data_IF_958040699272
#
_entry.id   IF_958040699272
#
_cell.length_a   1.000
_cell.length_b   1.000
_cell.length_c   1.000
_cell.angle_alpha   90.00
_cell.angle_beta   90.00
_cell.angle_gamma   90.00
#
_symmetry.space_group_name_H-M   'P 1'
#
loop_
_entity.id
_entity.type
_entity.pdbx_description
1 polymer ?
#
# COMPACT_ATOMS: atom_id res chain seq x y z
N UNK A 1 -41.31 -13.78 9.43
CA UNK A 1 -41.22 -12.46 8.58
C UNK A 1 -39.00 -13.13 8.76
N UNK A 2 -38.62 -13.14 7.53
CA UNK A 2 -36.85 -12.70 7.64
C UNK A 2 -36.85 -11.96 8.77
N UNK A 3 -35.92 -12.20 10.04
CA UNK A 3 -34.99 -10.95 10.33
C UNK A 3 -34.72 -9.97 9.65
N UNK A 4 -34.96 -8.96 10.20
CA UNK A 4 -34.32 -7.24 9.72
C UNK A 4 -33.43 -7.36 10.06
N UNK A 5 -31.98 -7.32 8.95
CA UNK A 5 -30.98 -6.84 8.63
C UNK A 5 -30.06 -5.82 9.70
N UNK A 6 -29.06 -6.39 10.42
CA UNK A 6 -28.83 -5.18 11.30
C UNK A 6 -27.58 -4.14 10.51
N UNK A 7 -28.24 -2.68 10.61
CA UNK A 7 -27.18 -1.91 10.09
C UNK A 7 -25.76 -1.59 10.40
N UNK A 8 -24.65 -1.72 9.66
CA UNK A 8 -23.58 -1.06 9.78
C UNK A 8 -23.77 -0.01 9.07
N UNK A 9 -22.97 1.20 9.93
CA UNK A 9 -22.51 2.78 9.38
C UNK A 9 -20.96 2.50 9.15
N UNK A 10 -20.99 3.05 8.09
CA UNK A 10 -19.63 3.44 7.32
C UNK A 10 -19.22 4.79 7.60
N UNK A 11 -18.75 5.24 8.41
CA UNK A 11 -18.61 7.00 7.96
C UNK A 11 -17.23 7.15 8.07
N UNK A 12 -16.94 7.06 6.56
CA UNK A 12 -15.95 7.50 5.68
C UNK A 12 -16.11 8.42 4.81
N UNK A 13 -14.97 8.78 3.96
CA UNK A 13 -15.35 9.60 3.20
C UNK A 13 -14.74 8.89 1.70
N UNK A 14 -15.47 8.82 0.83
CA UNK A 14 -15.65 8.29 -0.43
C UNK A 14 -14.48 8.82 -1.57
N UNK A 15 -14.51 10.07 -1.11
CA UNK A 15 -13.14 10.93 -1.93
C UNK A 15 -12.22 9.95 -1.84
N UNK A 16 -11.81 9.51 -0.94
CA UNK A 16 -10.34 9.00 -0.50
C UNK A 16 -10.13 7.49 -1.48
N UNK A 17 -8.85 7.20 -1.74
CA UNK A 17 -8.87 5.87 -2.39
C UNK A 17 -8.77 4.70 -1.04
N UNK A 18 -8.13 5.34 0.02
CA UNK A 18 -8.37 4.42 1.30
C UNK A 18 -9.69 4.16 1.66
N UNK A 19 -10.47 4.69 1.49
CA UNK A 19 -11.80 4.96 2.02
C UNK A 19 -12.53 3.64 1.43
N UNK A 20 -12.49 4.06 -0.32
CA UNK A 20 -13.43 2.74 -1.19
C UNK A 20 -12.85 1.83 -1.47
N UNK A 21 -11.61 1.32 -0.50
CA UNK A 21 -10.87 0.20 -0.54
C UNK A 21 -11.17 -1.06 1.22
N UNK A 22 -11.68 0.24 1.87
CA UNK A 22 -12.13 -0.21 3.23
C UNK A 22 -13.75 -0.55 2.56
N UNK A 23 -14.74 0.05 1.96
CA UNK A 23 -15.84 -0.11 1.73
C UNK A 23 -16.06 -1.35 0.85
N UNK A 24 -15.27 -1.72 0.22
CA UNK A 24 -14.77 -2.70 -0.70
C UNK A 24 -14.08 -4.23 0.45
N UNK A 25 -13.76 -4.06 1.50
CA UNK A 25 -13.28 -4.95 2.31
C UNK A 25 -14.36 -5.36 3.17
N UNK A 26 -15.24 -4.47 3.45
CA UNK A 26 -16.42 -4.53 4.55
C UNK A 26 -17.59 -5.24 3.50
N UNK A 27 -17.65 -4.70 2.60
CA UNK A 27 -18.77 -5.69 1.24
C UNK A 27 -17.99 -7.26 0.89
N UNK A 28 -17.10 -7.69 1.21
CA UNK A 28 -16.50 -9.28 0.98
C UNK A 28 -16.78 -9.84 2.11
N UNK A 29 -16.75 -9.06 3.27
CA UNK A 29 -17.06 -9.88 4.49
C UNK A 29 -19.06 -10.00 4.50
N UNK A 30 -19.39 -9.05 3.88
CA UNK A 30 -20.66 -8.64 4.01
C UNK A 30 -21.40 -10.11 3.05
N UNK A 31 -20.63 -10.44 2.05
CA UNK A 31 -21.12 -11.45 1.34
C UNK A 31 -21.48 -12.92 1.71
N UNK A 32 -20.26 -13.21 2.61
CA UNK A 32 -20.22 -14.19 3.49
C UNK A 32 -20.59 -14.37 4.78
N UNK A 33 -21.29 -13.30 5.47
CA UNK A 33 -21.75 -13.17 6.54
C UNK A 33 -23.48 -12.72 6.18
N UNK A 34 -24.42 -13.81 6.32
CA UNK A 34 -25.76 -12.84 5.83
C UNK A 34 -26.41 -11.88 7.44
N UNK A 35 -27.05 -11.13 7.12
CA UNK A 35 -27.67 -10.39 8.40
C UNK A 35 -27.61 -9.15 8.71
N UNK A 36 -26.68 -8.54 7.86
CA UNK A 36 -25.76 -7.44 8.15
C UNK A 36 -26.35 -6.25 6.49
N UNK A 37 -26.58 -5.26 6.64
CA UNK A 37 -26.72 -4.36 5.55
C UNK A 37 -25.66 -2.77 5.99
N UNK A 38 -24.80 -2.36 4.91
CA UNK A 38 -23.71 -1.47 4.82
C UNK A 38 -24.41 -0.08 4.59
N UNK A 39 -24.63 1.06 4.96
CA UNK A 39 -24.56 2.25 4.81
C UNK A 39 -23.43 3.05 4.65
N UNK A 40 -23.03 3.58 3.34
CA UNK A 40 -21.66 4.19 3.42
C UNK A 40 -21.98 5.88 3.28
N UNK A 41 -21.30 6.72 4.64
CA UNK A 41 -22.30 8.17 4.97
C UNK A 41 -20.17 8.53 4.96
N UNK A 42 -20.61 9.95 4.54
CA UNK A 42 -19.19 10.86 4.71
C UNK A 42 -19.63 11.67 6.01
N UNK A 43 -18.53 11.74 6.66
CA UNK A 43 -18.76 12.54 8.01
C UNK A 43 -19.06 14.04 8.03
N UNK A 44 -19.66 14.82 7.12
CA UNK A 44 -19.93 16.20 6.49
C UNK A 44 -21.00 16.20 7.23
N UNK A 45 -22.05 15.66 6.86
CA UNK A 45 -23.63 15.90 7.57
C UNK A 45 -24.04 15.13 8.66
N UNK A 46 -23.60 16.04 10.31
CA UNK A 46 -23.78 15.91 11.27
C UNK A 46 -25.58 15.53 11.37
N UNK A 47 -26.26 16.21 10.77
CA UNK A 47 -27.69 15.84 11.03
C UNK A 47 -27.98 14.77 10.79
N UNK A 48 -27.97 13.75 9.43
CA UNK A 48 -27.75 12.74 8.30
C UNK A 48 -26.85 11.65 9.77
N UNK A 49 -26.09 12.06 10.02
CA UNK A 49 -25.19 11.29 10.46
C UNK A 49 -26.15 10.67 12.12
N UNK A 50 -26.34 11.71 12.83
CA UNK A 50 -27.18 11.50 14.28
C UNK A 50 -28.40 10.63 14.18
N UNK A 51 -29.27 10.36 12.39
CA UNK A 51 -30.39 9.90 12.61
C UNK A 51 -29.68 8.26 12.24
N UNK A 52 -28.53 8.24 11.24
CA UNK A 52 -28.41 6.55 10.78
C UNK A 52 -27.81 6.20 12.07
N UNK A 53 -26.66 6.84 13.04
CA UNK A 53 -26.28 5.94 14.05
C UNK A 53 -27.84 5.75 15.38
N UNK A 54 -28.70 6.42 14.67
CA UNK A 54 -29.67 6.01 16.25
C UNK A 54 -30.16 4.67 16.05
N UNK A 55 -29.78 4.04 14.58
CA UNK A 55 -30.24 2.66 14.36
C UNK A 55 -29.13 1.71 13.68
N UNK A 56 -27.95 1.86 14.24
CA UNK A 56 -26.84 1.39 14.02
C UNK A 56 -26.59 0.29 14.92
N UNK A 57 -26.46 -1.27 14.20
CA UNK A 57 -25.94 -1.71 15.16
C UNK A 57 -24.63 -1.61 15.44
N UNK A 58 -23.78 -1.11 14.33
CA UNK A 58 -22.48 -0.98 14.43
C UNK A 58 -21.32 0.08 13.33
N UNK A 59 -20.78 0.82 14.19
CA UNK A 59 -19.85 1.84 13.22
C UNK A 59 -18.32 1.48 12.93
N UNK A 60 -18.07 1.43 11.78
CA UNK A 60 -16.57 1.54 11.34
C UNK A 60 -15.93 2.91 10.83
N UNK A 61 -15.77 3.39 11.13
CA UNK A 61 -15.49 4.99 11.38
C UNK A 61 -13.83 5.41 10.70
N UNK A 62 -13.71 6.73 10.65
CA UNK A 62 -12.27 7.17 10.32
C UNK A 62 -13.06 8.95 10.84
N UNK A 63 -12.12 9.29 12.09
CA UNK A 63 -11.95 10.07 12.91
C UNK A 63 -13.19 10.67 13.11
N UNK A 64 -13.76 9.65 13.94
CA UNK A 64 -15.09 10.05 14.20
C UNK A 64 -14.86 11.02 15.56
N UNK A 65 -15.78 12.10 15.83
CA UNK A 65 -15.34 13.74 16.61
C UNK A 65 -16.07 12.76 18.06
N UNK A 66 -15.31 13.35 18.71
CA UNK A 66 -16.23 12.99 20.21
C UNK A 66 -17.07 12.90 20.73
N UNK A 67 -17.94 13.95 20.34
CA UNK A 67 -19.34 13.83 19.99
C UNK A 67 -20.18 13.01 19.59
N UNK A 68 -19.32 12.02 18.50
CA UNK A 68 -19.68 10.95 17.93
C UNK A 68 -19.26 9.63 18.66
N UNK A 69 -18.11 9.64 19.32
CA UNK A 69 -17.83 8.91 20.61
C UNK A 69 -18.77 8.80 21.44
N UNK A 70 -19.04 9.49 22.20
CA UNK A 70 -19.91 10.13 23.26
C UNK A 70 -21.35 9.04 22.92
N UNK A 71 -22.06 9.48 21.53
CA UNK A 71 -23.51 8.73 21.80
C UNK A 71 -22.95 7.33 21.57
N UNK A 72 -22.57 7.14 20.48
CA UNK A 72 -22.19 5.36 20.54
C UNK A 72 -21.75 4.83 21.77
N UNK A 73 -21.50 5.25 22.47
CA UNK A 73 -21.05 4.97 24.15
C UNK A 73 -22.35 4.71 24.86
N UNK A 74 -23.16 5.76 24.75
CA UNK A 74 -24.73 6.13 25.27
C UNK A 74 -24.98 5.13 25.20
N UNK A 75 -25.22 4.22 23.66
CA UNK A 75 -26.30 3.56 23.32
C UNK A 75 -25.58 2.16 23.42
N UNK A 76 -24.56 2.08 23.22
CA UNK A 76 -23.93 0.94 23.47
C UNK A 76 -23.67 -0.01 22.25
N UNK A 77 -23.52 1.14 21.33
CA UNK A 77 -23.21 0.79 19.87
C UNK A 77 -21.71 0.65 19.93
N UNK A 78 -20.92 -0.58 19.22
CA UNK A 78 -19.92 -0.77 19.27
C UNK A 78 -19.51 -0.61 17.61
N UNK A 79 -18.10 0.19 18.07
CA UNK A 79 -17.24 1.14 16.66
C UNK A 79 -15.79 0.80 16.50
N UNK A 80 -15.12 0.57 15.57
CA UNK A 80 -14.34 0.33 14.88
C UNK A 80 -13.65 1.24 14.19
N UNK A 81 -12.18 1.78 14.40
CA UNK A 81 -11.75 3.01 13.73
C UNK A 81 -10.56 2.29 13.37
N UNK A 82 -10.80 3.01 11.80
CA UNK A 82 -9.92 2.22 10.61
C UNK A 82 -8.89 3.43 10.24
N UNK A 83 -9.03 4.89 10.70
CA UNK A 83 -8.01 5.52 10.61
C UNK A 83 -6.81 6.00 11.70
N UNK A 84 -5.70 6.15 11.15
CA UNK A 84 -4.36 6.72 12.54
C UNK A 84 -3.93 8.04 12.01
N UNK A 85 -4.72 8.40 11.98
CA UNK A 85 -5.06 10.10 12.20
C UNK A 85 -4.43 10.82 13.41
N UNK A 86 -5.09 10.41 14.30
CA UNK A 86 -5.15 10.45 15.85
C UNK A 86 -4.53 9.58 16.55
N UNK A 87 -3.60 9.77 17.79
CA UNK A 87 -3.45 9.00 18.24
C UNK A 87 -4.22 8.70 19.76
N UNK A 88 -5.56 8.04 19.70
CA UNK A 88 -6.02 7.89 20.80
C UNK A 88 -6.45 6.09 21.37
N UNK A 89 -7.11 6.03 21.84
CA UNK A 89 -7.44 4.75 22.50
C UNK A 89 -8.68 4.16 23.10
N UNK A 90 -9.46 4.50 22.15
CA UNK A 90 -10.97 5.04 22.47
C UNK A 90 -11.77 3.95 21.96
N UNK A 91 -11.17 3.20 21.22
CA UNK A 91 -11.96 2.20 20.48
C UNK A 91 -10.63 1.70 19.96
N UNK A 92 -11.73 -0.29 19.74
CA UNK A 92 -10.64 -1.13 18.77
C UNK A 92 -10.48 -0.88 17.27
N UNK A 93 -9.42 -0.76 17.24
CA UNK A 93 -8.40 -0.53 15.84
C UNK A 93 -8.16 -1.04 15.08
N UNK A 94 -7.95 -1.24 13.18
CA UNK A 94 -8.10 -1.91 12.28
C UNK A 94 -6.68 -0.89 11.28
N UNK A 95 -5.69 -1.28 12.05
CA UNK A 95 -4.77 -0.06 11.11
C UNK A 95 -3.64 -0.58 9.99
N UNK A 96 -3.49 0.44 9.21
CA UNK A 96 -2.23 -0.02 8.10
C UNK A 96 -1.17 0.04 9.28
N UNK A 97 0.07 -0.81 8.82
CA UNK A 97 1.40 -1.19 9.22
C UNK A 97 2.17 0.34 8.55
N UNK A 98 2.06 1.30 9.29
CA UNK A 98 2.82 2.44 8.75
C UNK A 98 4.34 2.59 8.89
N UNK A 99 4.48 1.89 9.85
CA UNK A 99 6.01 2.15 9.72
C UNK A 99 6.62 0.74 8.68
N UNK A 100 6.08 -0.44 8.25
CA UNK A 100 6.21 -1.09 7.66
C UNK A 100 6.10 -0.18 5.87
N UNK A 101 4.66 0.53 6.17
CA UNK A 101 4.78 1.50 4.32
C UNK A 101 6.39 2.15 4.69
N UNK A 102 6.62 2.91 5.51
CA UNK A 102 7.89 3.43 5.56
C UNK A 102 8.79 2.75 5.45
N UNK A 103 9.03 1.86 5.49
CA UNK A 103 10.28 0.60 5.90
C UNK A 103 10.42 0.43 3.82
N UNK A 104 9.13 -0.11 3.63
CA UNK A 104 9.02 -0.50 2.17
C UNK A 104 9.02 0.76 0.79
N UNK A 105 9.26 2.59 1.55
CA UNK A 105 9.17 3.07 0.73
C UNK A 105 10.78 3.66 0.22
N UNK A 106 11.49 3.26 1.80
CA UNK A 106 13.15 3.63 1.68
C UNK A 106 13.68 2.10 0.55
N UNK A 107 13.23 1.33 1.13
CA UNK A 107 14.14 0.19 0.21
C UNK A 107 13.79 0.65 -1.45
N UNK A 108 12.52 0.67 -1.81
CA UNK A 108 12.11 1.00 -3.15
C UNK A 108 13.16 2.22 -3.86
N UNK A 109 13.14 3.38 -2.86
CA UNK A 109 14.03 4.14 -3.86
C UNK A 109 15.27 3.82 -3.74
N UNK A 110 16.14 3.40 -2.47
CA UNK A 110 17.38 3.08 -2.93
C UNK A 110 17.42 1.88 -3.77
N UNK A 111 16.86 1.14 -4.20
CA UNK A 111 16.59 0.04 -5.04
C UNK A 111 16.60 0.24 -6.36
N UNK A 112 16.05 1.45 -6.54
CA UNK A 112 15.78 2.20 -7.56
C UNK A 112 16.93 3.24 -7.66
N UNK A 113 17.94 3.47 -7.28
CA UNK A 113 19.51 3.86 -7.39
C UNK A 113 19.57 5.57 -6.71
N UNK A 114 18.37 6.07 -5.99
CA UNK A 114 18.54 6.88 -5.75
C UNK A 114 19.61 7.09 -4.62
N UNK A 115 20.23 8.17 -4.18
CA UNK A 115 21.07 8.73 -3.31
C UNK A 115 20.58 9.76 -2.00
N UNK A 116 19.57 10.42 -2.56
CA UNK A 116 19.27 11.86 -2.14
C UNK A 116 17.56 11.93 -1.68
N UNK A 117 16.99 11.49 -0.36
CA UNK A 117 15.77 11.41 -0.27
C UNK A 117 15.02 12.35 0.90
N UNK A 118 13.65 12.65 0.83
CA UNK A 118 12.93 13.43 0.90
C UNK A 118 11.49 12.76 1.42
N UNK A 119 11.04 13.33 2.27
CA UNK A 119 9.73 12.96 2.73
C UNK A 119 8.94 14.19 2.76
N UNK A 120 7.71 14.34 1.90
CA UNK A 120 6.58 14.95 2.61
C UNK A 120 5.41 14.63 3.53
N UNK A 121 4.93 14.98 4.88
CA UNK A 121 4.04 14.32 5.68
C UNK A 121 2.95 15.01 5.73
N UNK A 122 2.43 14.57 6.36
CA UNK A 122 0.44 15.47 6.92
C UNK A 122 1.00 15.74 8.42
N UNK A 123 1.45 17.40 8.76
CA UNK A 123 1.26 17.58 10.19
C UNK A 123 0.00 17.33 10.68
N UNK A 124 0.19 16.97 11.96
CA UNK A 124 -0.52 16.77 12.72
C UNK A 124 -1.12 14.96 12.49
N UNK A 125 -0.72 14.26 11.81
CA UNK A 125 -1.41 12.90 11.38
C UNK A 125 -0.99 12.22 11.67
N UNK A 126 -0.83 11.00 12.69
CA UNK A 126 -0.11 10.26 13.45
C UNK A 126 0.52 9.06 12.61
N UNK A 127 -0.36 8.64 11.36
CA UNK A 127 0.06 8.06 10.27
C UNK A 127 1.28 8.24 9.25
N UNK A 128 1.08 9.57 9.28
CA UNK A 128 2.35 10.43 9.01
C UNK A 128 3.59 10.22 9.30
N UNK A 129 3.04 10.31 10.68
CA UNK A 129 4.96 10.56 11.77
C UNK A 129 4.96 8.92 11.86
N UNK A 130 4.00 7.77 11.78
CA UNK A 130 4.49 6.13 11.57
C UNK A 130 5.40 6.09 10.44
N UNK A 131 4.48 6.61 9.21
CA UNK A 131 5.57 6.30 7.83
C UNK A 131 6.86 7.25 8.01
N UNK A 132 7.07 8.19 8.08
CA UNK A 132 8.28 8.91 8.39
C UNK A 132 9.22 8.04 9.59
N UNK A 133 9.07 7.40 10.32
CA UNK A 133 9.62 7.19 11.46
C UNK A 133 10.35 5.76 10.78
N UNK A 134 9.41 4.62 10.16
CA UNK A 134 9.79 3.45 9.44
C UNK A 134 10.90 4.21 8.53
N UNK A 135 10.38 4.92 7.49
CA UNK A 135 11.79 5.56 6.12
C UNK A 135 12.81 5.91 6.46
N UNK A 136 12.88 7.05 7.42
CA UNK A 136 13.95 7.36 8.06
C UNK A 136 14.68 6.09 9.13
N UNK A 137 14.29 5.38 9.71
CA UNK A 137 15.02 4.32 10.30
C UNK A 137 15.76 3.11 9.04
N UNK A 138 14.95 3.01 8.51
CA UNK A 138 15.06 2.25 7.16
C UNK A 138 16.48 2.60 5.97
N UNK A 139 16.05 4.06 5.90
CA UNK A 139 17.40 5.12 5.24
C UNK A 139 18.53 4.48 6.49
N UNK A 140 18.60 4.93 7.38
CA UNK A 140 19.60 4.85 8.08
C UNK A 140 19.74 3.59 8.11
N UNK A 141 19.63 2.63 7.52
CA UNK A 141 20.24 1.16 7.50
C UNK A 141 21.16 0.66 6.43
N UNK A 142 20.73 1.42 5.23
CA UNK A 142 21.19 1.99 4.22
C UNK A 142 22.47 2.72 3.87
N UNK A 143 22.05 3.48 5.18
CA UNK A 143 23.34 4.38 5.05
C UNK A 143 23.36 5.96 4.52
N UNK A 144 21.50 6.12 4.54
CA UNK A 144 21.47 7.39 3.70
C UNK A 144 20.73 8.05 5.23
N UNK A 145 20.92 9.39 4.54
CA UNK A 145 19.96 9.59 5.54
C UNK A 145 18.89 10.45 4.81
N UNK A 146 17.44 11.52 5.58
CA UNK A 146 16.52 11.74 4.83
C UNK A 146 16.08 13.36 5.34
N UNK A 147 16.05 14.00 4.13
CA UNK A 147 15.74 15.56 4.18
C UNK A 147 14.58 15.49 3.98
N UNK A 148 14.30 16.92 5.30
CA UNK A 148 12.89 17.59 5.27
C UNK A 148 12.66 18.08 3.72
N UNK A 149 11.30 17.83 3.26
CA UNK A 149 9.95 18.50 2.24
C UNK A 149 9.03 19.28 2.52
N UNK A 150 8.86 20.24 1.80
CA UNK A 150 7.92 21.12 2.66
C UNK A 150 6.48 20.07 2.60
N UNK A 151 5.54 20.92 4.18
CA UNK A 151 4.51 20.00 4.43
C UNK A 151 3.48 20.94 3.53
N UNK A 152 3.21 22.49 2.83
CA UNK A 152 2.56 23.11 2.52
C UNK A 152 2.54 22.32 0.74
N UNK A 153 1.54 22.32 0.52
CA UNK A 153 1.61 21.51 -0.99
C UNK A 153 1.88 22.86 -2.06
N UNK A 154 1.45 24.27 -1.58
CA UNK A 154 1.31 25.21 -2.24
C UNK A 154 2.89 25.66 -2.71
N UNK A 155 4.35 25.34 -2.04
CA UNK A 155 5.54 26.29 -2.32
C UNK A 155 6.45 25.08 -2.94
N UNK A 156 5.97 23.85 -3.76
CA UNK A 156 6.66 22.87 -4.31
C UNK A 156 7.31 23.46 -5.58
N UNK A 157 6.80 24.52 -5.89
CA UNK A 157 6.72 25.44 -7.00
C UNK A 157 8.09 25.71 -7.09
N UNK A 158 8.47 26.31 -6.15
CA UNK A 158 9.73 27.24 -5.74
C UNK A 158 10.55 26.24 -5.16
N UNK A 159 10.33 25.17 -4.13
CA UNK A 159 11.21 24.04 -3.52
C UNK A 159 11.99 23.52 -4.55
N UNK A 160 10.97 22.97 -5.47
CA UNK A 160 11.49 21.42 -6.20
C UNK A 160 12.57 22.12 -7.07
N UNK A 161 12.52 23.28 -7.43
CA UNK A 161 14.32 23.71 -8.73
C UNK A 161 15.33 23.61 -8.05
N UNK A 162 15.17 23.99 -6.18
CA UNK A 162 16.27 24.41 -5.64
C UNK A 162 16.99 22.96 -5.12
N UNK A 163 16.34 21.96 -5.47
CA UNK A 163 17.12 20.81 -4.74
C UNK A 163 17.71 20.26 -5.54
N UNK A 164 19.36 19.50 -5.27
CA UNK A 164 20.25 18.74 -5.91
C UNK A 164 19.63 17.63 -6.57
N UNK A 165 19.83 17.16 -8.08
CA UNK A 165 19.43 16.11 -8.62
C UNK A 165 20.34 15.04 -8.89
N UNK A 166 19.94 13.84 -9.06
CA UNK A 166 18.33 13.34 -9.18
C UNK A 166 18.34 12.72 -7.44
N UNK A 167 16.69 13.23 -6.93
CA UNK A 167 16.33 12.93 -5.87
C UNK A 167 14.96 12.07 -5.71
N UNK A 168 14.60 11.54 -4.66
CA UNK A 168 13.51 10.82 -4.62
C UNK A 168 12.84 11.63 -3.41
N UNK A 169 11.19 11.95 -3.52
CA UNK A 169 10.40 11.79 -2.81
C UNK A 169 9.48 10.97 -2.15
N UNK A 170 9.67 10.73 -1.25
CA UNK A 170 8.31 9.65 -0.39
C UNK A 170 6.91 10.72 -0.16
N UNK A 171 5.85 10.58 -0.56
CA UNK A 171 4.85 11.40 -0.22
C UNK A 171 4.05 10.47 1.01
N UNK A 172 3.45 11.47 1.83
CA UNK A 172 2.18 10.91 2.92
C UNK A 172 1.23 9.92 2.00
N UNK A 173 0.56 10.15 0.81
CA UNK A 173 -0.31 9.60 0.35
C UNK A 173 -0.55 10.56 -1.03
N UNK A 174 -1.19 9.46 -1.88
CA UNK A 174 -1.19 9.77 -2.92
C UNK A 174 -2.05 11.14 -3.55
N UNK A 175 -2.47 11.93 -2.88
CA UNK A 175 -3.09 13.31 -2.97
C UNK A 175 -1.57 14.21 -3.29
N UNK A 176 -0.85 13.84 -1.64
CA UNK A 176 0.11 15.11 -1.77
C UNK A 176 1.35 14.38 -3.39
N UNK A 177 1.68 12.89 -3.49
CA UNK A 177 2.31 12.74 -4.44
C UNK A 177 1.48 13.80 -5.78
N UNK A 178 0.39 13.85 -5.93
CA UNK A 178 -0.16 14.71 -7.16
C UNK A 178 -0.01 15.78 -7.55
N UNK A 179 0.07 16.21 -5.99
CA UNK A 179 0.63 17.91 -6.00
C UNK A 179 2.04 17.61 -6.22
N UNK A 180 3.08 17.24 -5.99
CA UNK A 180 4.37 17.06 -6.38
C UNK A 180 5.26 16.87 -7.62
N UNK A 181 3.96 15.51 -8.27
CA UNK A 181 4.00 15.47 -9.70
C UNK A 181 3.22 16.76 -10.58
N UNK A 182 2.52 17.53 -9.90
CA UNK A 182 1.81 18.53 -10.68
C UNK A 182 2.89 19.94 -11.09
N UNK A 183 3.58 20.28 -9.72
CA UNK A 183 4.35 21.52 -9.61
C UNK A 183 5.74 20.54 -10.55
N UNK A 184 6.03 19.58 -10.71
CA UNK A 184 7.34 19.25 -10.94
C UNK A 184 7.30 19.19 -12.20
N UNK A 185 5.79 18.89 -12.92
CA UNK A 185 5.23 19.48 -14.31
C UNK A 185 5.08 20.78 -15.15
N UNK A 186 4.47 21.59 -14.28
CA UNK A 186 4.48 23.25 -14.46
C UNK A 186 6.21 23.41 -14.71
N UNK A 187 7.21 23.14 -13.76
CA UNK A 187 8.30 23.68 -13.91
C UNK A 187 9.38 22.87 -14.80
N UNK A 188 8.70 21.77 -15.14
CA UNK A 188 9.70 21.04 -16.39
C UNK A 188 10.54 20.16 -15.88
N UNK A 189 10.73 19.60 -14.74
CA UNK A 189 11.61 18.28 -13.89
C UNK A 189 11.06 17.40 -15.02
N UNK A 190 11.97 16.50 -14.99
CA UNK A 190 11.69 15.08 -15.51
C UNK A 190 11.26 13.98 -14.58
N UNK A 191 10.12 13.60 -14.75
CA UNK A 191 10.02 12.41 -13.52
C UNK A 191 9.65 11.19 -14.11
N UNK A 192 10.76 10.44 -13.93
CA UNK A 192 11.36 10.05 -12.64
C UNK A 192 12.71 10.92 -12.55
N UNK A 193 13.63 11.01 -13.67
CA UNK A 193 14.82 11.38 -14.28
C UNK A 193 15.64 12.66 -12.83
N UNK A 194 14.80 13.13 -13.07
CA UNK A 194 15.13 14.58 -11.93
C UNK A 194 14.40 14.21 -10.26
N UNK A 195 13.67 14.05 -10.39
CA UNK A 195 12.70 13.66 -9.06
C UNK A 195 11.79 12.46 -9.05
N UNK A 196 12.26 11.15 -8.55
CA UNK A 196 11.00 10.11 -8.36
C UNK A 196 10.01 10.31 -7.49
N UNK A 197 8.76 10.20 -7.42
CA UNK A 197 7.78 10.21 -6.55
C UNK A 197 6.98 9.21 -6.01
N UNK A 198 7.10 8.61 -4.69
CA UNK A 198 6.15 7.66 -4.72
C UNK A 198 4.90 8.16 -3.52
N UNK A 199 3.72 7.21 -3.98
CA UNK A 199 2.43 7.71 -2.92
C UNK A 199 2.67 6.25 -1.98
N UNK A 200 1.17 6.62 -1.12
CA UNK A 200 0.76 5.06 -0.43
C UNK A 200 -0.88 5.49 -0.60
N UNK A 201 -1.58 4.65 -1.00
CA UNK A 201 -3.10 4.03 -1.05
C UNK A 201 -3.85 3.75 -2.20
N UNK A 202 -2.57 3.23 -3.42
CA UNK A 202 -2.76 3.04 -5.01
C UNK A 202 -4.15 3.77 -5.30
N UNK A 203 -4.34 5.13 -5.43
CA UNK A 203 -5.74 5.74 -5.98
C UNK A 203 -5.14 5.76 -7.55
N UNK A 204 -6.25 4.03 -7.96
CA UNK A 204 -6.26 4.28 -9.27
C UNK A 204 -6.74 5.06 -9.73
N UNK A 205 -8.37 5.81 -9.69
CA UNK A 205 -8.79 7.04 -10.34
C UNK A 205 -7.99 7.87 -10.35
N UNK A 206 -7.21 8.55 -9.81
CA UNK A 206 -6.54 9.62 -9.96
C UNK A 206 -5.23 9.57 -11.51
N UNK A 207 -4.97 7.86 -11.00
CA UNK A 207 -3.59 7.42 -12.26
C UNK A 207 -4.43 7.57 -13.95
N UNK A 208 -6.04 7.40 -14.23
CA UNK A 208 -6.26 7.94 -15.30
C UNK A 208 -5.98 9.16 -16.04
N UNK A 209 -6.22 10.19 -15.21
CA UNK A 209 -5.44 11.94 -15.64
C UNK A 209 -4.30 12.56 -15.46
N UNK A 210 -3.41 11.94 -14.32
CA UNK A 210 -2.10 12.06 -14.35
C UNK A 210 -1.12 11.38 -14.83
N UNK A 211 -0.30 12.30 -15.93
CA UNK A 211 0.95 11.44 -16.29
C UNK A 211 1.66 12.25 -15.74
N UNK A 212 3.36 11.49 -15.19
CA UNK A 212 3.57 10.39 -15.29
C UNK A 212 2.90 9.95 -13.98
N UNK A 213 1.96 8.46 -14.28
CA UNK A 213 1.18 7.87 -13.26
C UNK A 213 2.41 7.52 -12.40
N UNK A 214 1.38 7.37 -10.81
CA UNK A 214 1.94 7.55 -9.34
C UNK A 214 2.28 6.27 -9.12
N UNK A 215 3.66 5.90 -9.15
CA UNK A 215 3.90 4.75 -8.35
C UNK A 215 3.68 4.80 -6.91
N UNK A 216 3.01 3.97 -6.23
CA UNK A 216 2.59 4.04 -4.93
C UNK A 216 2.29 2.59 -4.20
N UNK A 217 2.44 2.60 -2.59
CA UNK A 217 2.50 1.93 -1.78
C UNK A 217 0.75 1.45 -1.32
N UNK A 218 0.54 -0.12 -1.82
CA UNK A 218 -0.95 -0.19 -1.20
C UNK A 218 -1.00 -0.28 0.25
N UNK A 219 -1.83 0.07 0.82
CA UNK A 219 -1.78 -0.32 1.72
C UNK A 219 -2.57 -1.29 2.87
N UNK A 220 -2.81 -2.11 1.66
CA UNK A 220 -3.80 -3.29 2.13
C UNK A 220 -5.31 -2.73 2.75
N UNK A 221 -5.75 -1.68 2.59
CA UNK A 221 -6.99 -1.32 2.95
C UNK A 221 -8.53 -2.01 2.97
N UNK A 222 -8.29 -2.94 1.61
CA UNK A 222 -8.85 -4.00 1.56
C UNK A 222 -9.43 -5.36 2.86
N UNK A 223 -7.94 -4.90 3.32
CA UNK A 223 -8.10 -6.33 4.55
C UNK A 223 -8.07 -5.58 5.76
N UNK A 224 -7.85 -4.25 5.58
CA UNK A 224 -8.69 -3.16 6.97
C UNK A 224 -9.77 -3.47 6.67
N UNK A 225 -10.99 -2.94 5.75
CA UNK A 225 -12.05 -3.24 5.92
C UNK A 225 -12.54 -4.69 5.93
N UNK A 226 -11.93 -5.69 5.49
CA UNK A 226 -12.41 -6.93 5.67
C UNK A 226 -12.17 -7.20 7.94
N UNK A 227 -11.13 -6.79 8.06
CA UNK A 227 -10.96 -7.22 9.36
C UNK A 227 -11.47 -5.81 10.33
N UNK A 228 -11.86 -5.03 9.76
CA UNK A 228 -12.51 -4.21 10.82
C UNK A 228 -14.18 -4.50 10.69
N UNK A 229 -14.55 -5.20 9.94
CA UNK A 229 -16.49 -5.63 9.93
C UNK A 229 -15.78 -7.35 11.00
N UNK A 230 -14.88 -7.90 10.53
CA UNK A 230 -15.00 -9.16 11.31
C UNK A 230 -14.68 -8.60 12.80
N UNK A 231 -13.86 -7.90 13.25
CA UNK A 231 -13.69 -7.27 14.87
C UNK A 231 -15.13 -6.88 14.58
N UNK A 232 -15.74 -5.58 14.50
CA UNK A 232 -17.25 -5.09 14.85
C UNK A 232 -18.17 -6.36 14.70
N UNK A 233 -18.42 -7.30 13.91
CA UNK A 233 -19.33 -8.39 14.33
C UNK A 233 -19.17 -9.11 14.93
N UNK A 234 -17.67 -9.71 15.67
CA UNK A 234 -17.53 -10.35 17.05
C UNK A 234 -17.96 -9.22 18.17
N UNK A 235 -17.40 -7.99 18.43
CA UNK A 235 -18.21 -7.13 19.18
C UNK A 235 -19.73 -7.07 19.70
N UNK A 236 -20.69 -7.51 17.90
CA UNK A 236 -21.67 -7.31 18.27
C UNK A 236 -22.08 -8.45 19.06
N UNK A 237 -21.23 -9.52 18.63
CA UNK A 237 -22.03 -10.62 19.36
C UNK A 237 -21.45 -10.71 20.34
N UNK A 238 -20.71 -9.50 21.48
CA UNK A 238 -20.46 -9.51 22.73
C UNK A 238 -19.17 -10.06 23.18
N UNK A 239 -17.99 -10.49 22.44
CA UNK A 239 -16.97 -10.72 22.31
C UNK A 239 -16.14 -9.33 22.63
N UNK A 240 -14.98 -9.75 24.12
CA UNK A 240 -14.40 -8.71 24.05
C UNK A 240 -13.38 -7.87 23.34
N UNK A 241 -13.45 -6.79 23.67
CA UNK A 241 -12.27 -5.84 21.95
C UNK A 241 -10.88 -5.77 22.23
N UNK A 242 -10.31 -6.40 21.48
CA UNK A 242 -8.67 -6.94 22.20
C UNK A 242 -8.08 -5.18 22.32
N UNK A 243 -7.09 -5.51 23.55
CA UNK A 243 -6.45 -4.45 24.06
C UNK A 243 -5.52 -4.06 22.31
N UNK A 244 -5.17 -4.74 22.34
CA UNK A 244 -4.33 -4.40 20.76
C UNK A 244 -4.68 -3.41 20.14
N UNK A 245 -3.88 -3.08 18.91
CA UNK A 245 -4.37 -2.49 17.88
C UNK A 245 -3.48 -3.02 17.03
N UNK A 246 -5.03 -4.12 15.92
CA UNK A 246 -4.54 -4.78 14.71
C UNK A 246 -3.81 -3.73 13.60
N UNK A 247 -2.33 -4.86 13.80
CA UNK A 247 -2.05 -3.95 12.40
C UNK A 247 -1.75 -4.61 11.32
N UNK A 248 -2.34 -4.22 9.50
CA UNK A 248 -2.79 -4.80 8.69
C UNK A 248 -1.02 -4.52 7.61
N UNK A 249 -0.73 -5.64 7.66
CA UNK A 249 0.95 -5.17 6.91
C UNK A 249 0.19 -4.50 5.49
N UNK A 250 1.17 -3.50 4.27
CA UNK A 250 1.11 -3.11 2.99
C UNK A 250 1.12 -4.21 2.34
N UNK A 251 0.75 -4.72 0.95
CA UNK A 251 0.76 -5.38 0.12
C UNK A 251 1.94 -5.18 -0.96
N UNK A 252 2.64 -4.13 -0.91
CA UNK A 252 3.51 -3.60 -1.67
C UNK A 252 3.81 -2.47 -2.88
N UNK A 253 4.70 -2.24 -2.91
CA UNK A 253 4.57 -1.19 -4.30
C UNK A 253 4.27 -1.26 -5.67
N UNK A 254 3.22 -0.85 -6.27
CA UNK A 254 2.94 -0.89 -7.59
C UNK A 254 3.68 -0.09 -7.98
N UNK A 255 4.50 -0.20 -8.61
CA UNK A 255 5.68 0.88 -9.43
C UNK A 255 4.97 0.64 -11.09
N UNK A 256 4.86 2.18 -11.09
CA UNK A 256 4.79 2.94 -11.95
C UNK A 256 5.72 4.01 -12.55
N UNK A 257 5.37 5.49 -13.96
CA UNK A 257 6.49 6.12 -14.44
C UNK A 257 7.09 6.90 -13.52
N UNK A 258 6.49 6.95 -12.05
CA UNK A 258 7.14 8.18 -11.34
C UNK A 258 8.20 8.04 -10.62
N UNK A 259 8.44 6.76 -10.53
CA UNK A 259 9.63 5.95 -9.81
C UNK A 259 10.31 4.75 -10.78
N UNK A 260 9.66 4.41 -12.13
CA UNK A 260 10.63 3.28 -12.55
C UNK A 260 12.00 4.56 -13.18
N UNK A 261 12.34 4.97 -12.49
CA UNK A 261 14.21 5.12 -13.07
C UNK A 261 14.47 4.19 -12.79
N UNK A 262 14.74 3.24 -13.22
CA UNK A 262 16.27 2.24 -13.00
C UNK A 262 17.14 3.11 -13.46
N UNK A 263 17.92 3.77 -12.57
CA UNK A 263 19.44 4.13 -13.24
C UNK A 263 20.52 3.39 -13.68
N UNK A 264 19.85 2.68 -14.59
CA UNK A 264 20.38 1.54 -15.58
C UNK A 264 20.13 2.54 -17.32
N UNK A 265 21.84 3.07 -17.50
CA UNK A 265 21.87 3.86 -17.94
C UNK A 265 21.80 2.91 -19.50
N UNK A 266 21.96 1.78 -19.43
CA UNK A 266 22.02 0.82 -20.66
C UNK A 266 20.15 0.30 -20.76
N UNK A 267 19.67 0.95 -22.40
CA UNK A 267 18.18 0.67 -22.36
C UNK A 267 17.59 -0.75 -22.43
N UNK A 268 18.67 -1.64 -23.16
CA UNK A 268 18.19 -2.75 -23.16
C UNK A 268 18.35 -3.75 -21.97
N UNK A 269 19.18 -3.61 -20.91
CA UNK A 269 18.67 -4.08 -19.50
C UNK A 269 17.19 -3.07 -18.86
N UNK A 270 17.55 -1.72 -19.02
CA UNK A 270 16.20 -1.31 -18.76
C UNK A 270 14.98 -2.02 -19.03
N UNK A 271 15.03 -2.01 -20.58
CA UNK A 271 13.86 -2.85 -21.31
C UNK A 271 13.18 -3.89 -20.55
N UNK A 272 14.67 -4.77 -20.41
CA UNK A 272 14.66 -6.45 -19.84
C UNK A 272 13.87 -6.38 -18.47
N UNK A 273 13.90 -5.31 -17.62
CA UNK A 273 13.32 -5.51 -16.45
C UNK A 273 12.01 -5.16 -16.33
N UNK A 274 12.08 -4.28 -17.17
CA UNK A 274 10.14 -3.28 -17.53
C UNK A 274 9.46 -5.16 -17.71
N UNK A 275 10.10 -5.66 -19.22
CA UNK A 275 9.15 -6.77 -19.35
C UNK A 275 9.25 -7.55 -18.53
N UNK A 276 10.16 -8.06 -17.43
CA UNK A 276 10.17 -9.16 -16.31
C UNK A 276 8.79 -8.64 -15.54
N UNK A 277 9.14 -7.61 -15.00
CA UNK A 277 8.40 -7.15 -14.05
C UNK A 277 6.92 -7.31 -14.39
N UNK A 278 6.32 -6.70 -15.47
CA UNK A 278 5.08 -6.82 -16.28
C UNK A 278 4.65 -7.95 -16.39
N UNK A 279 5.50 -8.94 -17.13
CA UNK A 279 4.92 -10.40 -17.25
C UNK A 279 5.43 -11.50 -16.27
N UNK A 280 6.33 -11.12 -15.58
CA UNK A 280 6.70 -12.07 -13.76
C UNK A 280 5.81 -13.42 -13.81
N UNK A 281 4.32 -13.02 -13.48
CA UNK A 281 3.15 -13.35 -13.35
C UNK A 281 3.11 -14.47 -14.12
N UNK A 282 3.02 -14.43 -15.02
CA UNK A 282 2.79 -15.59 -16.74
C UNK A 282 4.49 -16.92 -16.52
N UNK A 283 3.61 -18.04 -17.36
CA UNK A 283 4.91 -18.94 -17.99
C UNK A 283 6.11 -18.05 -18.75
N UNK A 284 6.67 -17.14 -18.12
CA UNK A 284 7.87 -16.61 -19.02
C UNK A 284 9.49 -17.35 -18.74
N UNK A 285 10.47 -17.13 -19.72
CA UNK A 285 11.91 -17.69 -19.50
C UNK A 285 12.50 -16.42 -19.97
N UNK A 286 13.73 -16.64 -19.48
CA UNK A 286 14.69 -16.10 -20.23
C UNK A 286 15.13 -15.82 -21.57
N UNK A 287 14.79 -16.64 -22.69
CA UNK A 287 14.65 -16.67 -23.99
C UNK A 287 13.55 -15.48 -24.33
N UNK A 288 12.30 -15.67 -23.29
CA UNK A 288 11.05 -14.43 -23.65
C UNK A 288 11.67 -13.33 -23.56
N UNK A 289 12.81 -12.54 -22.45
CA UNK A 289 13.22 -11.49 -22.22
C UNK A 289 14.14 -10.90 -22.92
N UNK A 290 15.19 -12.17 -23.61
CA UNK A 290 15.83 -12.00 -24.48
C UNK A 290 15.35 -11.56 -26.09
N UNK A 291 14.42 -12.33 -26.43
CA UNK A 291 13.59 -12.28 -27.96
C UNK A 291 12.70 -10.88 -27.46
N UNK A 292 12.11 -10.21 -26.82
CA UNK A 292 11.67 -8.71 -26.61
C UNK A 292 12.78 -7.85 -26.63
N UNK A 293 13.61 -7.77 -26.44
CA UNK A 293 15.22 -6.71 -26.20
C UNK A 293 16.07 -7.03 -27.38
N UNK A 294 15.62 -7.87 -28.43
CA UNK A 294 16.20 -7.85 -29.44
C UNK A 294 18.07 -8.00 -29.25
N UNK A 295 18.54 -9.05 -28.48
CA UNK A 295 19.58 -9.17 -27.98
C UNK A 295 20.47 -10.59 -28.29
N UNK A 296 21.53 -10.85 -27.57
CA UNK A 296 22.36 -11.97 -27.82
C UNK A 296 21.86 -12.59 -25.86
N UNK A 297 21.62 -13.59 -25.51
CA UNK A 297 21.70 -14.25 -24.06
C UNK A 297 22.97 -13.84 -23.29
N UNK A 298 24.05 -14.17 -23.61
CA UNK A 298 25.40 -13.74 -23.55
C UNK A 298 25.73 -12.33 -22.71
N UNK A 299 25.07 -11.67 -23.86
CA UNK A 299 25.08 -10.22 -23.87
C UNK A 299 24.48 -9.50 -22.95
N UNK A 300 23.06 -10.04 -22.79
CA UNK A 300 22.04 -9.47 -21.47
C UNK A 300 22.37 -9.84 -20.33
N UNK A 301 23.18 -10.89 -20.26
CA UNK A 301 23.56 -11.16 -18.68
C UNK A 301 24.80 -10.78 -18.14
N UNK A 302 25.84 -10.50 -19.61
CA UNK A 302 26.53 -9.84 -19.15
C UNK A 302 26.46 -8.29 -18.68
N UNK A 303 25.50 -7.28 -19.59
CA UNK A 303 25.18 -6.10 -19.39
C UNK A 303 24.59 -6.25 -17.81
N UNK A 304 23.23 -7.13 -17.05
CA UNK A 304 23.18 -7.06 -16.09
C UNK A 304 23.75 -7.31 -14.74
N UNK A 305 24.73 -8.61 -15.34
CA UNK A 305 25.74 -8.33 -13.88
C UNK A 305 26.67 -7.23 -13.91
N UNK A 306 26.84 -6.22 -15.14
CA UNK A 306 28.17 -4.97 -14.92
C UNK A 306 27.05 -3.94 -14.57
N UNK A 307 25.80 -3.81 -14.86
CA UNK A 307 24.83 -2.48 -14.18
C UNK A 307 24.49 -2.79 -12.97
N UNK A 308 23.35 -3.99 -13.00
CA UNK A 308 23.01 -4.39 -11.48
C UNK A 308 23.17 -5.14 -10.95
N UNK A 309 24.31 -5.92 -11.00
CA UNK A 309 24.91 -6.79 -10.40
C UNK A 309 24.38 -7.82 -9.70
N UNK A 310 23.65 -8.35 -10.66
CA UNK A 310 22.86 -9.48 -10.34
C UNK A 310 22.43 -9.97 -12.24
N UNK A 311 21.84 -11.49 -11.88
CA UNK A 311 21.55 -11.73 -13.45
C UNK A 311 20.25 -11.61 -13.50
N UNK A 312 19.60 -11.79 -14.46
CA UNK A 312 18.42 -11.39 -15.68
C UNK A 312 17.37 -12.71 -14.58
N UNK A 313 17.71 -14.45 -14.20
CA UNK A 313 17.21 -15.02 -14.07
C UNK A 313 16.86 -14.96 -12.31
N UNK A 314 17.78 -13.91 -11.65
CA UNK A 314 17.52 -13.37 -10.27
C UNK A 314 16.26 -12.59 -10.36
N UNK A 315 16.73 -11.95 -10.98
CA UNK A 315 15.25 -10.71 -10.68
C UNK A 315 14.25 -10.95 -11.59
N UNK A 316 14.18 -11.82 -12.45
CA UNK A 316 12.81 -12.95 -12.72
C UNK A 316 12.22 -13.16 -11.28
N UNK A 317 13.14 -13.95 -10.59
CA UNK A 317 13.04 -15.02 -9.45
C UNK A 317 12.21 -13.71 -8.38
N UNK A 318 13.15 -13.15 -8.27
CA UNK A 318 12.66 -12.00 -7.31
C UNK A 318 11.16 -11.35 -7.13
N UNK A 319 11.08 -10.86 -8.59
CA UNK A 319 9.39 -10.31 -9.55
C UNK A 319 8.56 -11.50 -8.89
N UNK A 320 9.09 -12.62 -8.94
CA UNK A 320 7.89 -13.86 -9.04
C UNK A 320 7.64 -13.55 -7.73
N UNK A 321 8.31 -13.49 -6.62
CA UNK A 321 8.41 -13.63 -5.09
C UNK A 321 7.67 -12.85 -4.65
N UNK A 322 7.89 -11.59 -5.05
CA UNK A 322 7.34 -10.24 -4.88
C UNK A 322 5.68 -10.23 -5.35
N UNK A 323 5.55 -11.17 -6.55
CA UNK A 323 3.99 -10.95 -6.50
C UNK A 323 3.51 -12.45 -5.90
N UNK A 324 4.05 -12.78 -5.36
CA UNK A 324 3.72 -14.30 -4.68
C UNK A 324 3.14 -13.85 -3.06
N UNK A 325 4.40 -12.75 -2.48
CA UNK A 325 4.01 -11.97 -1.00
C UNK A 325 2.81 -11.23 -1.77
N UNK A 326 2.70 -10.37 -2.32
CA UNK A 326 1.60 -9.55 -2.93
C UNK A 326 -0.20 -10.13 -2.90
N UNK A 327 0.13 -11.59 -3.56
CA UNK A 327 -1.05 -12.52 -3.35
C UNK A 327 -1.32 -12.90 -1.70
N UNK A 328 0.10 -13.33 -1.18
CA UNK A 328 -0.80 -13.58 0.21
C UNK A 328 -0.83 -13.22 1.37
N UNK A 329 -0.61 -11.43 1.20
CA UNK A 329 -1.01 -10.78 1.54
C UNK A 329 -2.72 -10.04 1.37
N UNK A 330 -3.10 -10.32 -0.19
CA UNK A 330 -4.21 -9.34 -0.43
C UNK A 330 -5.37 -10.60 -0.67
N UNK A 331 -5.21 -11.66 -1.21
CA UNK A 331 -6.13 -12.81 -1.03
C UNK A 331 -5.65 -14.42 0.09
N UNK A 332 -6.92 -14.98 0.21
CA UNK A 332 -7.02 -15.92 0.90
C UNK A 332 -6.81 -17.33 -0.25
N UNK A 333 -6.63 -17.28 -1.92
CA UNK A 333 -6.17 -18.02 -2.76
C UNK A 333 -5.31 -18.97 -1.92
N UNK A 334 -5.13 -20.15 -2.23
CA UNK A 334 -4.09 -21.87 -1.67
C UNK A 334 -2.97 -21.18 -1.95
N UNK A 335 -2.10 -22.15 -2.22
CA UNK A 335 -0.91 -21.78 -1.60
C UNK A 335 -0.32 -22.26 -3.60
N UNK A 336 -1.25 -23.21 -3.70
CA UNK A 336 -1.19 -23.57 -5.58
C UNK A 336 -1.87 -22.75 -5.92
N UNK A 337 -2.84 -21.84 -5.96
CA UNK A 337 -3.39 -20.77 -7.08
C UNK A 337 -2.19 -19.57 -6.91
N UNK A 338 -1.81 -19.37 -5.61
CA UNK A 338 -0.71 -18.64 -5.69
C UNK A 338 0.55 -19.04 -6.34
N UNK A 339 0.89 -20.26 -6.90
CA UNK A 339 1.85 -20.39 -7.48
C UNK A 339 1.80 -20.39 -8.67
N UNK A 340 0.43 -20.74 -9.53
CA UNK A 340 0.25 -20.49 -10.89
C UNK A 340 0.08 -18.97 -11.10
N UNK A 341 -0.65 -18.52 -10.16
CA UNK A 341 -0.79 -16.67 -10.46
C UNK A 341 0.96 -15.91 -10.43
N UNK A 342 1.16 -16.54 -9.56
CA UNK A 342 2.74 -15.60 -9.93
C UNK A 342 3.77 -16.54 -10.78
N UNK A 343 3.34 -17.08 -11.47
CA UNK A 343 4.41 -17.76 -12.52
C UNK A 343 5.08 -18.94 -12.35
N UNK A 344 4.94 -19.84 -11.06
CA UNK A 344 5.80 -21.10 -10.50
C UNK A 344 4.84 -22.02 -11.38
N UNK A 345 5.44 -22.91 -11.82
CA UNK A 345 5.03 -24.55 -12.45
C UNK A 345 4.71 -25.17 -11.12
N UNK A 346 4.89 -25.42 -10.01
CA UNK A 346 4.30 -25.73 -8.77
C UNK A 346 4.30 -25.22 -7.51
N UNK A 347 3.69 -25.71 -6.44
CA UNK A 347 3.63 -24.90 -4.79
C UNK A 347 4.43 -25.14 -3.97
N UNK A 348 5.75 -26.69 -5.05
CA UNK A 348 6.91 -27.13 -4.18
C UNK A 348 7.77 -26.02 -4.73
N UNK A 349 8.27 -25.36 -6.32
CA UNK A 349 8.92 -24.26 -6.64
C UNK A 349 8.66 -23.30 -6.33
N UNK A 350 7.54 -22.62 -6.03
CA UNK A 350 7.39 -21.59 -5.49
C UNK A 350 8.31 -21.22 -3.49
N UNK A 351 7.70 -22.55 -3.08
CA UNK A 351 8.31 -22.64 -1.57
C UNK A 351 9.60 -22.72 -1.29
N UNK A 352 10.51 -22.48 -2.36
CA UNK A 352 11.71 -23.32 -2.08
C UNK A 352 12.32 -21.99 -2.64
N UNK A 353 11.74 -20.96 -3.77
CA UNK A 353 12.44 -20.16 -4.24
C UNK A 353 11.75 -18.91 -3.30
N UNK A 354 10.86 -19.11 -2.79
CA UNK A 354 10.30 -17.87 -1.40
C UNK A 354 10.94 -18.17 -0.80
N UNK A 355 11.50 -19.36 0.13
CA UNK A 355 12.30 -19.60 1.13
C UNK A 355 13.37 -18.68 1.24
N UNK A 356 14.04 -18.99 -0.19
CA UNK A 356 15.62 -18.40 -0.26
C UNK A 356 15.83 -16.89 -0.21
N UNK A 357 14.28 -16.23 -0.71
CA UNK A 357 14.61 -15.00 -1.15
C UNK A 357 13.65 -14.19 0.09
N UNK A 358 13.09 -14.58 0.60
CA UNK A 358 12.52 -14.27 1.74
C UNK A 358 13.15 -14.19 2.97
N UNK A 359 13.62 -15.25 2.77
CA UNK A 359 13.82 -16.10 4.59
C UNK A 359 13.04 -16.72 5.74
N UNK A 360 11.52 -17.21 4.85
CA UNK A 360 10.72 -18.07 5.61
C UNK A 360 9.46 -18.75 4.59
N UNK A 361 8.94 -19.92 4.76
CA UNK A 361 8.09 -20.15 3.80
C UNK A 361 6.90 -19.86 3.78
N UNK A 362 6.45 -19.66 2.62
CA UNK A 362 4.90 -19.13 1.68
C UNK A 362 3.92 -19.25 2.95
N UNK A 363 3.69 -20.47 3.53
CA UNK A 363 2.75 -20.79 4.76
C UNK A 363 3.07 -20.21 5.99
N UNK A 364 4.49 -20.07 6.18
CA UNK A 364 4.70 -19.34 7.70
C UNK A 364 4.56 -17.90 7.24
N UNK A 365 5.21 -17.73 6.53
CA UNK A 365 4.16 -16.07 5.97
C UNK A 365 3.16 -16.09 6.18
N UNK A 366 1.99 -16.52 5.78
CA UNK A 366 0.63 -16.69 6.05
C UNK A 366 0.08 -16.64 7.31
N UNK A 367 0.60 -17.48 8.08
CA UNK A 367 0.40 -17.90 9.37
C UNK A 367 0.65 -16.85 10.43
N UNK A 368 2.24 -16.33 10.45
CA UNK A 368 2.60 -14.82 10.73
C UNK A 368 1.70 -13.88 10.57
N UNK A 369 1.23 -13.53 9.22
CA UNK A 369 0.04 -12.64 9.18
C UNK A 369 -1.22 -12.79 9.72
N UNK A 370 -1.74 -13.62 9.90
CA UNK A 370 -2.59 -14.45 10.87
C UNK A 370 -2.98 -14.35 12.42
N UNK A 371 -1.62 -14.46 12.90
CA UNK A 371 -1.26 -14.41 14.47
C UNK A 371 -1.25 -12.87 14.50
N UNK A 372 -0.85 -11.88 13.92
CA UNK A 372 -0.53 -10.54 13.96
C UNK A 372 -1.91 -9.59 14.01
N UNK A 373 -3.12 -9.98 13.18
CA UNK A 373 -4.38 -10.04 13.25
C UNK A 373 -5.18 -10.70 14.19
#
# INVERSE_FOLDING_TARGET
MPPTPKLIVLALNPELAYSREIVRGVGRFLTECTGYEGALMAPSNESAMYGMLRNAAGVIGMHLSNTYLEILRERQVPAVEVSAARETRDQPRVLPDNVAIGRMAADHLVEAGYKRFFFTGIPNHWYSRERFAGYFAQLTTHGFDCHDAPHDPHVFDEWLPAQPRPFAIFCANDIRAYRVVHSARMIALRVPQDVAILGVDNDELMDEFMPPRISSIDANSVRIGYEAMRLLDGLIRGEPAPQHILRVPPIGVIARQSTDFLQIEDEAVQQAVRYIRDHCGRKIGIADVVDHVCVSRRWLERRFIEVLKRAPAQVLREARVDRARSLLLSSDLSISEIAQKSGFSSPKQLGETFSNVAGESPREFRQRLRQKA
#
